data_IF_011796194433
#
_entry.id   IF_011796194433
#
_cell.length_a   1.000
_cell.length_b   1.000
_cell.length_c   1.000
_cell.angle_alpha   90.00
_cell.angle_beta   90.00
_cell.angle_gamma   90.00
#
_symmetry.space_group_name_H-M   'P 1'
#
loop_
_entity.id
_entity.type
_entity.pdbx_description
1 polymer ?
#
# COMPACT_ATOMS: atom_id res chain seq x y z
N UNK A 1 -3.59 -8.80 36.32
CA UNK A 1 -2.24 -9.17 35.65
C UNK A 1 -1.95 -8.96 33.73
N UNK A 2 -2.97 -9.70 33.51
CA UNK A 2 -3.26 -9.73 32.23
C UNK A 2 -3.38 -8.70 30.97
N UNK A 3 -4.17 -7.95 31.79
CA UNK A 3 -4.76 -6.59 31.01
C UNK A 3 -3.56 -5.55 30.83
N UNK A 4 -2.73 -5.83 31.73
CA UNK A 4 -1.92 -5.05 31.93
C UNK A 4 -0.77 -5.48 31.16
N UNK A 5 -0.84 -6.74 30.48
CA UNK A 5 0.71 -7.63 29.58
C UNK A 5 -0.20 -6.90 28.08
N UNK A 6 -1.24 -6.92 27.82
CA UNK A 6 -1.95 -7.11 26.68
C UNK A 6 -2.04 -5.35 26.36
N UNK A 7 -2.06 -4.42 27.66
CA UNK A 7 -2.02 -3.01 27.10
C UNK A 7 -0.52 -2.71 26.65
N UNK A 8 0.57 -3.30 27.23
CA UNK A 8 2.40 -2.82 27.19
C UNK A 8 2.45 -3.06 25.91
N UNK A 9 1.98 -4.82 25.20
CA UNK A 9 1.92 -5.16 24.14
C UNK A 9 1.66 -3.80 22.75
N UNK A 10 -0.14 -3.73 23.03
CA UNK A 10 -0.38 -2.72 22.29
C UNK A 10 0.49 -1.73 22.24
N UNK A 11 0.75 -1.21 23.24
CA UNK A 11 1.73 0.40 23.37
C UNK A 11 3.17 0.31 22.55
N UNK A 12 3.92 -1.41 23.10
CA UNK A 12 4.93 -1.57 21.91
C UNK A 12 4.45 -1.63 20.51
N UNK A 13 3.91 -2.33 20.36
CA UNK A 13 3.44 -2.16 18.52
C UNK A 13 2.56 -0.94 17.95
N UNK A 14 2.69 -0.04 19.02
CA UNK A 14 2.27 1.30 18.53
C UNK A 14 3.68 2.46 18.24
N UNK A 15 4.56 2.26 18.98
CA UNK A 15 5.46 2.45 19.90
C UNK A 15 7.02 2.05 18.36
N UNK A 16 7.00 0.77 18.11
CA UNK A 16 7.63 0.05 17.14
C UNK A 16 7.77 1.27 15.83
N UNK A 17 8.93 2.04 15.39
CA UNK A 17 8.93 3.15 14.72
C UNK A 17 9.12 2.33 13.74
N UNK A 18 8.58 1.69 13.02
CA UNK A 18 8.92 1.49 11.19
C UNK A 18 8.97 2.31 10.37
N UNK A 19 10.46 2.33 9.80
CA UNK A 19 11.08 3.18 8.87
C UNK A 19 9.89 3.72 7.97
N UNK A 20 9.69 4.89 8.00
CA UNK A 20 8.80 6.12 6.85
C UNK A 20 8.45 5.11 5.64
N UNK A 21 9.30 4.35 4.84
CA UNK A 21 8.89 3.61 3.61
C UNK A 21 7.59 2.79 3.92
N UNK A 22 7.31 2.27 4.16
CA UNK A 22 5.96 1.03 4.34
C UNK A 22 4.95 1.29 5.20
N UNK A 23 4.86 2.70 5.40
CA UNK A 23 3.69 2.94 6.40
C UNK A 23 2.84 2.58 5.75
N UNK A 24 1.54 2.62 4.50
CA UNK A 24 0.39 2.41 4.95
C UNK A 24 0.03 0.95 5.21
N UNK A 25 1.14 0.09 4.44
CA UNK A 25 0.86 -1.51 4.57
C UNK A 25 1.14 -1.33 5.81
N UNK A 26 2.21 -1.37 6.34
CA UNK A 26 2.76 -1.31 7.68
C UNK A 26 1.30 -0.82 8.64
N UNK A 27 1.25 0.14 8.51
CA UNK A 27 -0.20 0.23 9.04
C UNK A 27 -1.38 -0.56 9.16
N UNK A 28 -1.71 -1.27 8.06
CA UNK A 28 -2.49 -2.24 8.14
C UNK A 28 -2.56 -3.69 8.64
N UNK A 29 -1.24 -3.87 8.31
CA UNK A 29 -0.58 -5.14 9.33
C UNK A 29 -0.20 -5.03 10.99
N UNK A 30 -0.22 -3.77 11.86
CA UNK A 30 -0.38 -3.67 12.71
C UNK A 30 -1.58 -3.14 13.32
N UNK A 31 -2.20 -2.77 12.41
CA UNK A 31 -3.78 -2.48 13.41
C UNK A 31 -4.33 -3.30 13.49
N UNK A 32 -3.97 -5.29 12.19
CA UNK A 32 -4.58 -6.06 12.07
C UNK A 32 -3.68 -6.77 13.46
N UNK A 33 -2.67 -7.16 13.53
CA UNK A 33 -1.73 -7.89 14.75
C UNK A 33 -2.27 -7.21 16.23
N UNK A 34 -2.70 -5.82 16.55
CA UNK A 34 -3.49 -5.50 17.44
C UNK A 34 -4.58 -5.87 17.81
N UNK A 35 -5.55 -6.11 17.20
CA UNK A 35 -6.93 -6.23 16.96
C UNK A 35 -7.07 -7.73 17.27
N UNK A 36 -6.52 -8.23 16.77
CA UNK A 36 -6.00 -10.14 16.56
C UNK A 36 -5.43 -10.19 18.25
N UNK A 37 -4.68 -9.74 19.10
CA UNK A 37 -3.90 -9.72 20.10
C UNK A 37 -5.14 -9.35 21.41
N UNK A 38 -6.10 -8.57 20.60
CA UNK A 38 -6.83 -7.42 21.72
C UNK A 38 -8.23 -9.09 21.59
N UNK A 39 -8.58 -9.83 20.53
CA UNK A 39 -9.13 -10.36 20.67
C UNK A 39 -9.25 -11.82 20.59
N UNK A 40 -7.66 -11.94 21.20
CA UNK A 40 -6.97 -13.48 21.07
C UNK A 40 -6.97 -14.57 20.35
N UNK A 41 -7.08 -13.92 18.88
CA UNK A 41 -7.28 -14.82 17.78
C UNK A 41 -5.49 -14.43 16.92
N UNK A 42 -4.57 -14.01 17.97
CA UNK A 42 -3.42 -13.69 17.54
C UNK A 42 -2.89 -15.28 17.36
N UNK A 43 -2.83 -16.08 16.16
CA UNK A 43 -2.06 -16.94 15.35
C UNK A 43 -0.99 -17.36 15.00
N UNK A 44 0.07 -18.38 14.83
CA UNK A 44 1.08 -18.04 13.68
C UNK A 44 0.88 -17.95 12.30
N UNK A 45 -0.05 -18.36 12.13
CA UNK A 45 -0.94 -18.66 10.55
C UNK A 45 -1.05 -17.52 10.33
N UNK A 46 -1.77 -16.38 11.19
CA UNK A 46 -2.03 -14.92 11.13
C UNK A 46 -0.92 -14.18 10.92
N UNK A 47 0.27 -14.47 11.62
CA UNK A 47 1.62 -13.70 11.55
C UNK A 47 2.36 -14.03 10.25
N UNK A 48 2.52 -15.29 9.63
CA UNK A 48 2.68 -15.92 8.11
C UNK A 48 2.37 -14.60 7.27
N UNK A 49 1.01 -14.91 7.22
CA UNK A 49 -0.08 -13.97 6.48
C UNK A 49 0.51 -12.53 6.74
N UNK A 50 0.62 -11.86 7.50
CA UNK A 50 0.61 -10.36 7.45
C UNK A 50 2.02 -10.58 7.12
N UNK A 51 3.69 -11.30 7.68
CA UNK A 51 4.72 -11.50 7.35
C UNK A 51 4.72 -11.07 5.70
N UNK A 52 3.90 -12.03 4.84
CA UNK A 52 3.85 -11.93 3.64
C UNK A 52 3.23 -11.01 3.26
N UNK A 53 2.28 -10.15 3.56
CA UNK A 53 2.03 -8.83 3.24
C UNK A 53 2.76 -7.58 3.28
N UNK A 54 3.47 -7.37 4.62
CA UNK A 54 4.27 -6.13 4.35
C UNK A 54 5.79 -6.89 3.52
N UNK A 55 6.26 -7.89 3.27
CA UNK A 55 7.05 -7.90 2.26
C UNK A 55 7.27 -7.79 0.27
N UNK A 56 5.53 -7.03 0.87
CA UNK A 56 5.05 -6.72 -0.70
C UNK A 56 5.82 -4.83 -0.60
N UNK A 57 5.89 -4.46 0.08
CA UNK A 57 6.48 -2.96 0.48
C UNK A 57 8.13 -2.88 0.49
N UNK A 58 8.78 -2.13 0.21
CA UNK A 58 9.53 -1.60 0.53
C UNK A 58 10.58 -1.78 2.04
N UNK A 59 11.60 -3.08 1.71
CA UNK A 59 11.99 -3.65 2.49
C UNK A 59 13.70 -4.09 2.56
N UNK A 60 14.26 -4.17 3.41
CA UNK A 60 15.86 -4.52 3.41
C UNK A 60 16.02 -5.63 4.18
N UNK A 61 15.06 -6.95 4.28
CA UNK A 61 15.13 -7.76 4.98
C UNK A 61 14.23 -7.56 6.42
N UNK A 62 13.80 -8.01 7.62
CA UNK A 62 13.15 -7.96 8.95
C UNK A 62 14.30 -8.37 9.73
N UNK A 63 13.74 -7.17 10.80
CA UNK A 63 14.99 -7.93 12.55
C UNK A 63 14.49 -7.46 13.55
N UNK A 64 14.14 -8.11 14.37
CA UNK A 64 13.68 -7.98 15.91
C UNK A 64 13.85 -6.43 16.28
N UNK A 65 14.64 -5.60 15.52
CA UNK A 65 15.26 -4.38 16.72
C UNK A 65 15.56 -4.34 17.79
N UNK A 66 15.31 -3.05 18.45
CA UNK A 66 16.30 -3.12 19.65
C UNK A 66 14.70 -4.04 20.72
N UNK A 67 13.90 -4.61 20.53
CA UNK A 67 13.34 -5.45 20.99
C UNK A 67 13.78 -6.23 22.41
N UNK A 68 14.76 -6.69 22.13
CA UNK A 68 15.16 -8.03 22.75
C UNK A 68 16.40 -7.68 23.31
N UNK A 69 17.46 -6.40 22.81
CA UNK A 69 18.17 -5.58 22.78
C UNK A 69 18.77 -4.82 21.81
N UNK A 70 20.14 -4.39 22.19
CA UNK A 70 20.77 -3.74 21.03
C UNK A 70 21.35 -4.73 19.73
N UNK A 71 20.56 -4.36 18.67
CA UNK A 71 20.99 -5.06 17.78
C UNK A 71 23.06 -5.09 17.45
N UNK A 72 23.34 -6.61 16.86
CA UNK A 72 24.76 -6.63 16.53
C UNK A 72 24.63 -6.47 14.92
N UNK A 73 25.70 -6.92 15.26
CA UNK A 73 26.69 -6.57 13.35
C UNK A 73 25.60 -7.72 12.13
N UNK A 74 25.70 -8.65 12.89
CA UNK A 74 24.73 -9.53 12.26
C UNK A 74 23.40 -9.23 11.59
N UNK A 75 22.62 -8.78 12.63
CA UNK A 75 21.38 -8.00 12.25
C UNK A 75 20.88 -6.92 11.40
N UNK A 76 22.41 -6.21 10.73
CA UNK A 76 22.49 -5.68 9.66
C UNK A 76 22.12 -6.03 8.37
N UNK A 77 21.08 -5.84 7.41
CA UNK A 77 21.18 -6.09 6.19
C UNK A 77 22.80 -6.19 5.44
N UNK A 78 22.95 -6.65 4.48
CA UNK A 78 23.82 -7.04 3.03
C UNK A 78 23.00 -5.94 2.16
N UNK A 79 21.98 -5.94 1.86
CA UNK A 79 21.24 -5.72 0.68
C UNK A 79 21.31 -4.28 0.86
N UNK A 80 21.52 -3.78 -0.44
CA UNK A 80 21.44 -2.16 -0.27
C UNK A 80 20.19 -1.82 -0.60
N UNK A 81 19.60 -2.53 -1.91
CA UNK A 81 18.24 -2.70 -2.65
C UNK A 81 17.09 -3.08 -1.86
N UNK A 82 15.92 -2.45 -2.48
CA UNK A 82 14.88 -2.59 -1.80
C UNK A 82 14.33 -4.68 -2.10
N UNK A 83 14.18 -5.32 -0.99
CA UNK A 83 13.77 -6.62 -1.17
C UNK A 83 12.16 -7.19 -1.68
N UNK A 84 11.50 -5.74 -1.73
CA UNK A 84 9.74 -5.32 -2.18
C UNK A 84 9.48 -6.97 -3.15
N UNK A 85 8.73 -7.36 -2.77
CA UNK A 85 7.89 -8.45 -4.32
C UNK A 85 7.41 -7.32 -5.21
N UNK A 86 6.87 -5.92 -4.74
CA UNK A 86 6.06 -5.42 -6.15
C UNK A 86 6.47 -4.16 -6.09
N UNK A 87 6.80 -3.62 -7.37
CA UNK A 87 7.44 -2.26 -7.81
C UNK A 87 5.82 -1.50 -7.80
N UNK A 88 6.08 0.12 -7.59
CA UNK A 88 5.00 1.13 -7.97
C UNK A 88 5.54 1.72 -8.84
N UNK A 89 4.58 1.51 -10.18
CA UNK A 89 5.30 3.26 -11.15
C UNK A 89 3.96 4.09 -11.39
N UNK A 90 4.93 5.38 -11.06
CA UNK A 90 3.76 6.68 -11.06
C UNK A 90 3.04 6.68 -12.31
N UNK A 91 1.74 6.74 -12.53
CA UNK A 91 0.73 6.50 -13.78
C UNK A 91 0.91 8.26 -13.95
N UNK A 92 0.04 8.81 -12.99
CA UNK A 92 -0.27 10.35 -13.55
C UNK A 92 -0.91 10.68 -11.99
N UNK A 93 -1.82 11.64 -11.65
CA UNK A 93 -2.74 12.14 -11.23
C UNK A 93 -4.67 12.45 -11.36
N UNK A 94 -5.29 12.21 -10.21
CA UNK A 94 -6.34 12.81 -10.12
C UNK A 94 -6.83 14.00 -10.81
N UNK A 95 -7.75 13.72 -11.52
CA UNK A 95 -7.51 16.01 -12.73
C UNK A 95 -9.30 16.56 -12.07
N UNK A 96 -10.07 15.15 -11.47
CA UNK A 96 -11.55 15.24 -11.15
C UNK A 96 -12.10 14.14 -10.59
N UNK A 97 -12.95 14.04 -10.12
CA UNK A 97 -13.77 13.13 -9.61
C UNK A 97 -15.64 13.32 -9.48
N UNK A 98 -16.18 12.41 -10.44
CA UNK A 98 -17.41 12.51 -10.45
C UNK A 98 -18.54 12.14 -9.23
N UNK A 99 -18.37 12.20 -7.66
CA UNK A 99 -19.27 11.71 -6.98
C UNK A 99 -20.28 10.84 -6.93
N UNK A 100 -20.99 10.93 -8.09
CA UNK A 100 -22.66 10.47 -7.71
C UNK A 100 -22.09 9.32 -9.15
N UNK A 101 -21.25 9.18 -10.14
CA UNK A 101 -21.13 7.99 -10.62
C UNK A 101 -19.86 7.30 -10.30
N UNK A 102 -19.46 7.53 -9.20
CA UNK A 102 -17.92 6.72 -8.96
C UNK A 102 -16.95 6.94 -9.96
N UNK A 103 -16.66 8.02 -10.61
CA UNK A 103 -15.97 8.14 -11.56
C UNK A 103 -14.95 9.13 -11.85
N UNK A 104 -13.26 8.44 -12.02
CA UNK A 104 -12.03 9.15 -11.49
C UNK A 104 -11.73 9.67 -13.40
N UNK A 105 -11.66 10.66 -12.99
CA UNK A 105 -11.19 11.63 -14.18
C UNK A 105 -9.18 11.51 -13.93
N UNK A 106 -8.43 10.93 -14.83
CA UNK A 106 -7.13 10.97 -14.42
C UNK A 106 -6.26 11.04 -15.90
N UNK A 107 -5.55 12.57 -15.64
CA UNK A 107 -4.21 12.30 -16.62
C UNK A 107 -3.16 11.55 -15.97
N UNK A 108 -2.54 11.23 -17.62
CA UNK A 108 -1.75 10.47 -17.45
C UNK A 108 -0.24 11.10 -17.95
N UNK A 109 0.75 10.97 -16.74
CA UNK A 109 2.02 11.36 -17.12
C UNK A 109 2.98 10.63 -17.40
N UNK A 110 3.26 9.86 -17.06
CA UNK A 110 4.45 8.75 -16.66
C UNK A 110 4.24 7.43 -17.33
N UNK A 111 3.75 6.62 -17.10
CA UNK A 111 3.20 5.26 -17.26
C UNK A 111 2.00 4.83 -18.05
N UNK A 112 1.90 4.37 -19.43
CA UNK A 112 1.08 3.83 -19.62
C UNK A 112 -0.08 3.09 -18.68
N UNK A 113 -1.45 2.85 -18.95
CA UNK A 113 -2.36 1.67 -17.97
C UNK A 113 -3.19 1.49 -19.08
N UNK A 114 -3.42 -0.08 -18.91
CA UNK A 114 -4.52 -1.13 -19.74
C UNK A 114 -5.62 -1.45 -18.59
N UNK A 115 -6.46 -1.63 -19.68
CA UNK A 115 -7.77 -2.66 -18.84
C UNK A 115 -7.26 -3.95 -18.27
N UNK A 116 -7.47 -3.93 -16.67
CA UNK A 116 -7.00 -5.02 -16.07
C UNK A 116 -6.17 -4.85 -15.42
N UNK A 117 -5.07 -3.81 -15.36
CA UNK A 117 -3.87 -3.68 -14.56
C UNK A 117 -4.70 -3.14 -13.06
N UNK A 118 -3.34 -3.43 -12.10
CA UNK A 118 -3.52 -3.21 -10.62
C UNK A 118 -3.15 -1.89 -10.37
N UNK A 119 -3.68 -0.76 -9.75
CA UNK A 119 -3.78 0.51 -9.75
C UNK A 119 -4.16 0.67 -7.99
N UNK A 120 -3.17 1.47 -7.63
CA UNK A 120 -3.38 2.03 -6.27
C UNK A 120 -3.62 3.91 -6.72
N UNK A 121 -4.58 4.24 -5.79
CA UNK A 121 -4.87 6.01 -5.77
C UNK A 121 -4.16 6.09 -4.68
N UNK A 122 -2.95 6.97 -4.26
CA UNK A 122 -2.90 7.45 -3.11
C UNK A 122 -3.23 9.30 -2.72
N UNK A 123 -3.68 9.39 -1.56
CA UNK A 123 -3.84 10.56 -1.49
C UNK A 123 -4.01 11.02 0.20
N UNK A 124 -3.25 12.47 0.59
CA UNK A 124 -3.66 12.78 2.16
C UNK A 124 -4.75 12.26 3.27
N UNK A 125 -5.58 12.69 2.00
CA UNK A 125 -6.64 12.55 2.88
C UNK A 125 -7.70 11.08 2.35
N UNK A 126 -7.63 10.85 1.19
CA UNK A 126 -7.97 9.77 0.57
C UNK A 126 -7.37 8.22 1.06
N UNK A 127 -5.97 8.13 1.73
CA UNK A 127 -5.16 7.11 2.05
C UNK A 127 -4.58 6.32 0.56
N UNK A 128 -4.83 4.86 0.89
CA UNK A 128 -4.62 4.15 -0.12
C UNK A 128 -5.66 3.22 -0.83
N UNK A 129 -5.81 3.51 -1.75
CA UNK A 129 -6.97 3.17 -2.68
C UNK A 129 -6.99 2.03 -3.58
N UNK A 130 -6.79 0.66 -3.68
CA UNK A 130 -7.19 -0.30 -4.44
C UNK A 130 -7.93 -0.69 -5.95
N UNK A 131 -7.21 -0.79 -6.58
CA UNK A 131 -8.52 -1.16 -7.78
C UNK A 131 -7.78 -1.79 -9.19
N UNK A 132 -8.49 -3.04 -9.68
CA UNK A 132 -8.41 -3.34 -10.81
C UNK A 132 -8.78 -2.56 -11.93
N UNK A 133 -8.27 -2.03 -12.55
CA UNK A 133 -8.72 -0.79 -13.80
C UNK A 133 -9.66 -1.74 -14.59
N UNK A 134 -11.00 -1.08 -14.94
CA UNK A 134 -11.63 -1.91 -15.26
C UNK A 134 -12.03 -0.87 -16.99
N UNK A 135 -13.17 -0.85 -17.42
CA UNK A 135 -13.35 0.04 -18.65
C UNK A 135 -12.74 1.53 -18.79
N UNK A 136 -12.45 1.73 -19.52
CA UNK A 136 -11.60 3.38 -19.95
C UNK A 136 -12.95 4.17 -20.55
N UNK A 137 -12.81 5.70 -20.81
CA UNK A 137 -13.13 6.06 -21.44
C UNK A 137 -12.28 7.50 -21.61
N UNK A 138 -12.88 8.04 -22.72
CA UNK A 138 -12.26 9.25 -23.40
C UNK A 138 -12.61 9.78 -24.47
N UNK A 139 -13.29 10.84 -24.05
CA UNK A 139 -15.30 11.55 -24.86
C UNK A 139 -15.86 10.55 -25.19
N UNK A 140 -15.85 10.07 -26.60
CA UNK A 140 -17.15 8.72 -26.92
C UNK A 140 -16.31 7.34 -27.25
N UNK A 141 -15.05 7.39 -26.78
CA UNK A 141 -14.25 6.22 -27.01
C UNK A 141 -13.69 5.88 -26.27
N UNK A 142 -13.60 4.27 -26.19
CA UNK A 142 -13.60 3.23 -25.05
C UNK A 142 -11.76 2.40 -25.44
N UNK A 143 -10.82 3.25 -25.14
CA UNK A 143 -9.67 2.81 -25.27
C UNK A 143 -9.38 1.97 -24.11
N UNK A 144 -8.42 0.77 -24.86
CA UNK A 144 -8.11 -0.37 -24.36
C UNK A 144 -6.92 -0.14 -23.13
N UNK A 145 -5.90 1.28 -23.63
CA UNK A 145 -4.70 1.81 -23.03
C UNK A 145 -4.61 3.40 -23.17
N UNK A 146 -4.39 3.59 -22.18
CA UNK A 146 -4.54 4.88 -21.49
C UNK A 146 -2.94 5.69 -21.60
N UNK A 147 -2.80 6.15 -22.81
CA UNK A 147 -1.38 6.71 -23.44
C UNK A 147 -1.04 7.98 -22.28
N UNK A 148 0.23 7.90 -22.51
CA UNK A 148 0.94 8.93 -21.66
C UNK A 148 0.59 9.97 -22.36
N UNK A 149 0.28 11.31 -21.55
CA UNK A 149 0.22 12.42 -22.01
C UNK A 149 -1.48 13.14 -22.45
N UNK A 150 -2.17 11.95 -22.17
CA UNK A 150 -3.66 12.05 -22.73
C UNK A 150 -4.13 11.68 -21.23
N UNK A 151 -5.83 12.05 -21.28
CA UNK A 151 -6.46 11.79 -19.89
C UNK A 151 -7.73 10.68 -20.25
N UNK A 152 -8.13 9.80 -19.38
CA UNK A 152 -9.12 8.78 -19.17
C UNK A 152 -9.78 8.88 -18.27
N UNK A 153 -10.90 8.03 -18.37
CA UNK A 153 -12.15 8.25 -16.96
C UNK A 153 -11.76 6.89 -16.79
N UNK A 154 -12.56 6.43 -15.60
CA UNK A 154 -12.61 4.82 -15.42
C UNK A 154 -13.33 4.93 -13.94
N UNK A 155 -13.82 4.06 -13.52
CA UNK A 155 -14.56 3.53 -11.76
C UNK A 155 -13.77 3.41 -11.35
N UNK A 156 -13.79 4.31 -10.16
CA UNK A 156 -12.97 4.22 -9.06
C UNK A 156 -13.16 4.00 -7.86
N UNK A 157 -12.84 4.25 -6.73
CA UNK A 157 -13.38 4.43 -4.88
C UNK A 157 -13.27 5.75 -5.16
N UNK A 158 -13.28 6.15 -3.60
CA UNK A 158 -13.61 7.70 -3.51
C UNK A 158 -12.13 8.21 -3.46
N UNK A 159 -11.95 9.01 -4.53
CA UNK A 159 -10.72 9.53 -4.55
C UNK A 159 -11.11 11.16 -4.94
N UNK A 160 -9.88 12.23 -4.35
CA UNK A 160 -9.56 13.51 -4.37
C UNK A 160 -8.66 14.26 -5.96
N UNK A 161 -9.10 15.30 -6.30
CA UNK A 161 -8.45 16.06 -7.28
C UNK A 161 -6.48 16.11 -6.44
N UNK A 162 -6.05 15.88 -7.37
CA UNK A 162 -4.63 16.09 -7.03
C UNK A 162 -4.25 14.84 -6.42
N UNK A 163 -4.87 13.25 -6.33
CA UNK A 163 -4.70 12.07 -5.78
C UNK A 163 -3.11 11.57 -7.03
N UNK A 164 -2.48 10.77 -6.36
CA UNK A 164 -1.20 10.19 -7.38
C UNK A 164 -2.25 8.60 -7.53
N UNK A 165 -1.56 8.38 -9.01
CA UNK A 165 -2.21 7.10 -9.55
C UNK A 165 -0.85 6.26 -9.70
N UNK A 166 -0.88 5.12 -9.00
CA UNK A 166 0.52 4.17 -9.73
C UNK A 166 0.05 3.07 -10.00
N UNK A 167 0.87 2.31 -10.95
CA UNK A 167 0.72 1.29 -11.06
C UNK A 167 1.20 -0.20 -10.55
N UNK A 168 0.87 -1.02 -10.17
CA UNK A 168 1.87 -1.99 -9.33
C UNK A 168 1.72 -3.21 -9.57
N UNK A 169 2.97 -3.52 -10.24
CA UNK A 169 3.40 -4.92 -10.79
C UNK A 169 4.61 -6.00 -9.14
N UNK A 170 3.82 -7.11 -9.94
CA UNK A 170 4.69 -8.05 -9.17
C UNK A 170 6.43 -7.78 -9.54
N UNK A 171 7.55 -7.97 -8.97
CA UNK A 171 8.97 -7.80 -8.83
C UNK A 171 8.85 -9.34 -9.76
N UNK A 172 9.67 -9.50 -10.55
CA UNK A 172 10.26 -10.80 -11.35
C UNK A 172 10.71 -11.41 -10.39
#
# INVERSE_FOLDING_TARGET
>A
MWKKAKRKLADLIRSASFTEVGVALDYSANWQTRDAVADGTYTPELVAALTEKVKTVFHREFSDGMYFGRPGADQFTDSEDSLATTVKRHVGIVMDYYLKAGIAQVKIQDHEIRTGDSLQIHGPTTGVQELVLGEMHRDEERPEVGERGTWVTFKAPRCRVGDKVFFVESRP
#
